data_IF_100622298523
#
_entry.id   IF_100622298523
#
_cell.length_a   1.000
_cell.length_b   1.000
_cell.length_c   1.000
_cell.angle_alpha   90.00
_cell.angle_beta   90.00
_cell.angle_gamma   90.00
#
_symmetry.space_group_name_H-M   'P 1'
#
loop_
_entity.id
_entity.type
_entity.pdbx_description
1 polymer ?
#
# COMPACT_ATOMS: atom_id res chain seq x y z
N UNK A 1 0.57 -8.62 14.43
CA UNK A 1 1.28 -9.08 15.20
C UNK A 1 2.48 -9.81 14.97
N UNK A 2 3.62 -8.73 13.83
CA UNK A 2 5.28 -8.99 14.03
C UNK A 2 5.18 -8.63 15.26
N UNK A 3 6.47 -9.63 16.02
CA UNK A 3 7.20 -9.31 17.08
C UNK A 3 8.19 -8.26 16.50
N UNK A 4 7.83 -6.87 17.31
CA UNK A 4 8.93 -5.66 16.96
C UNK A 4 10.36 -6.71 17.52
N UNK A 5 11.17 -6.28 17.19
CA UNK A 5 12.67 -6.30 17.40
C UNK A 5 13.62 -6.44 16.52
N UNK A 6 14.64 -7.27 16.99
CA UNK A 6 16.13 -7.04 15.53
C UNK A 6 15.70 -8.07 14.55
N UNK A 7 15.38 -8.24 13.16
CA UNK A 7 14.72 -8.93 12.41
C UNK A 7 15.92 -9.51 12.02
N UNK A 8 15.76 -11.12 11.58
CA UNK A 8 16.47 -12.38 11.28
C UNK A 8 17.37 -11.66 10.23
N UNK A 9 18.29 -12.30 9.67
CA UNK A 9 18.97 -11.79 8.41
C UNK A 9 18.08 -12.32 7.19
N UNK A 10 18.20 -11.60 5.99
CA UNK A 10 18.23 -11.40 4.93
C UNK A 10 17.97 -13.05 4.48
N UNK A 11 17.00 -13.80 4.39
CA UNK A 11 16.87 -15.01 3.49
C UNK A 11 16.78 -14.74 2.06
N UNK A 12 18.00 -14.92 1.48
CA UNK A 12 18.22 -14.86 -0.27
C UNK A 12 17.55 -16.03 -0.90
N UNK A 13 17.10 -16.84 -0.53
CA UNK A 13 16.38 -18.17 -1.34
C UNK A 13 14.84 -17.23 -1.08
N UNK A 14 14.11 -16.39 -0.17
CA UNK A 14 12.97 -15.96 -0.36
C UNK A 14 12.61 -15.12 -1.24
N UNK A 15 13.31 -14.68 -2.55
CA UNK A 15 12.30 -14.79 -3.77
C UNK A 15 12.23 -15.54 -4.63
N UNK A 16 12.93 -16.56 -4.30
CA UNK A 16 12.46 -17.72 -5.68
C UNK A 16 11.59 -18.90 -4.79
N UNK A 17 11.70 -18.95 -3.31
CA UNK A 17 10.82 -19.38 -2.58
C UNK A 17 9.01 -18.99 -3.20
N UNK A 18 9.22 -17.36 -3.23
CA UNK A 18 7.50 -16.68 -3.40
C UNK A 18 7.39 -16.90 -5.15
N UNK A 19 8.41 -16.46 -5.92
CA UNK A 19 8.04 -17.03 -7.10
C UNK A 19 7.38 -18.15 -7.79
N UNK A 20 8.15 -19.46 -7.06
CA UNK A 20 7.27 -20.55 -6.93
C UNK A 20 6.46 -21.00 -6.29
N UNK A 21 6.08 -20.44 -5.04
CA UNK A 21 4.66 -20.42 -4.67
C UNK A 21 3.46 -19.70 -5.80
N UNK A 22 3.99 -18.32 -5.94
CA UNK A 22 2.91 -18.54 -6.84
C UNK A 22 3.13 -18.95 -8.39
N UNK A 23 4.06 -19.42 -8.80
CA UNK A 23 3.54 -20.71 -9.88
C UNK A 23 2.81 -21.73 -9.74
N UNK A 24 3.47 -22.50 -8.74
CA UNK A 24 2.37 -23.67 -8.02
C UNK A 24 0.50 -23.07 -7.69
N UNK A 25 0.46 -21.91 -7.10
CA UNK A 25 -1.00 -21.53 -6.95
C UNK A 25 -1.33 -21.22 -8.54
N UNK A 26 -1.05 -21.06 -9.20
CA UNK A 26 -1.27 -20.68 -10.55
C UNK A 26 -2.00 -19.38 -10.47
N UNK A 27 -1.03 -18.73 -9.65
CA UNK A 27 -1.52 -16.76 -9.47
C UNK A 27 -1.27 -15.76 -10.57
N UNK A 28 -2.36 -15.11 -10.85
CA UNK A 28 -2.62 -14.37 -12.40
C UNK A 28 -2.14 -12.99 -11.48
N UNK A 29 -2.36 -12.23 -10.51
CA UNK A 29 -1.87 -11.38 -10.40
C UNK A 29 -1.96 -11.27 -8.38
N UNK A 30 -0.47 -10.98 -8.83
CA UNK A 30 0.33 -11.23 -6.64
C UNK A 30 0.13 -9.95 -6.33
N UNK A 31 -0.35 -9.67 -5.18
CA UNK A 31 -0.23 -8.29 -4.15
C UNK A 31 1.06 -8.57 -3.45
N UNK A 32 1.78 -8.28 -3.65
CA UNK A 32 3.70 -8.37 -2.16
C UNK A 32 3.26 -7.10 -1.37
N UNK A 33 3.42 -7.73 0.05
CA UNK A 33 4.30 -6.51 0.97
C UNK A 33 5.21 -7.27 2.16
N UNK A 34 6.08 -6.75 2.38
CA UNK A 34 6.86 -6.85 3.78
C UNK A 34 6.60 -6.10 4.88
N UNK A 35 7.66 -6.39 5.92
CA UNK A 35 7.67 -5.66 6.86
C UNK A 35 9.15 -4.64 6.84
N UNK A 36 9.25 -3.44 7.45
CA UNK A 36 10.32 -2.07 7.14
C UNK A 36 10.80 -3.31 7.42
N UNK A 37 12.41 -2.85 6.98
CA UNK A 37 13.47 -3.03 6.98
C UNK A 37 14.63 -1.51 7.66
N UNK A 38 14.18 -0.61 7.96
CA UNK A 38 15.26 0.33 8.34
C UNK A 38 16.11 0.37 9.03
N UNK A 39 16.60 -1.22 9.80
CA UNK A 39 17.57 -2.03 10.12
C UNK A 39 18.72 -2.01 8.69
N UNK A 40 18.51 -1.57 7.31
CA UNK A 40 19.05 -2.12 6.37
C UNK A 40 19.29 -0.92 5.88
N UNK A 41 20.77 -0.86 5.42
CA UNK A 41 21.47 0.06 4.50
C UNK A 41 20.75 0.33 3.23
N UNK A 42 20.06 -0.70 2.64
CA UNK A 42 19.88 -0.61 1.44
C UNK A 42 17.74 -0.19 1.62
N UNK A 43 17.54 -0.61 3.04
CA UNK A 43 15.86 -0.17 3.23
C UNK A 43 15.08 -1.54 2.75
N UNK A 44 15.75 -3.10 2.45
CA UNK A 44 15.38 -4.01 1.56
C UNK A 44 15.21 -3.77 0.70
N UNK A 45 15.31 -3.25 -0.41
CA UNK A 45 14.63 -2.61 -1.92
C UNK A 45 15.72 -3.66 -2.07
N UNK A 46 16.67 -4.29 -2.18
CA UNK A 46 17.44 -5.57 -3.03
C UNK A 46 16.36 -6.89 -2.77
N UNK A 47 16.24 -7.24 -1.92
CA UNK A 47 15.06 -8.22 -1.60
C UNK A 47 13.77 -8.29 -2.58
N UNK A 48 13.03 -6.35 -2.35
CA UNK A 48 12.03 -6.23 -3.51
C UNK A 48 12.44 -6.43 -4.77
N UNK A 49 13.19 -5.55 -5.24
CA UNK A 49 14.00 -6.29 -6.86
C UNK A 49 14.01 -7.35 -7.44
N UNK A 50 14.62 -8.28 -6.55
CA UNK A 50 15.57 -9.80 -6.73
C UNK A 50 14.00 -10.44 -6.85
N UNK A 51 12.56 -10.78 -5.67
CA UNK A 51 11.37 -10.95 -5.55
C UNK A 51 10.98 -10.75 -6.76
N UNK A 52 10.92 -9.33 -7.93
CA UNK A 52 9.78 -9.23 -8.92
C UNK A 52 10.73 -10.00 -9.35
N UNK A 53 12.16 -10.12 -9.93
CA UNK A 53 12.33 -10.23 -10.98
C UNK A 53 12.35 -12.06 -11.07
N UNK A 54 12.72 -12.35 -10.38
CA UNK A 54 11.90 -13.58 -9.68
C UNK A 54 11.06 -14.21 -10.41
N UNK A 55 9.95 -13.66 -9.96
CA UNK A 55 8.58 -13.47 -10.35
C UNK A 55 8.38 -13.95 -12.05
N UNK A 56 8.59 -12.52 -12.56
CA UNK A 56 9.04 -12.21 -13.98
C UNK A 56 9.48 -13.26 -14.34
N UNK A 57 10.95 -14.36 -13.75
CA UNK A 57 11.19 -15.03 -14.72
C UNK A 57 10.71 -16.70 -14.56
N UNK A 58 10.26 -16.83 -13.00
CA UNK A 58 9.36 -17.93 -12.99
C UNK A 58 7.90 -18.27 -13.48
N UNK A 59 7.41 -17.12 -12.98
CA UNK A 59 5.68 -17.00 -13.61
C UNK A 59 5.22 -15.90 -14.60
N UNK A 60 5.88 -15.67 -15.64
CA UNK A 60 6.03 -14.41 -16.65
C UNK A 60 4.55 -13.61 -16.96
N UNK A 61 3.59 -14.60 -16.69
CA UNK A 61 1.99 -14.38 -16.87
C UNK A 61 1.46 -13.78 -15.54
N UNK A 62 2.25 -13.82 -14.66
CA UNK A 62 1.23 -12.75 -13.07
C UNK A 62 1.62 -11.57 -13.28
N UNK A 63 0.93 -10.41 -13.17
CA UNK A 63 0.93 -9.35 -12.77
C UNK A 63 1.32 -9.29 -11.17
N UNK A 64 1.86 -8.22 -11.21
CA UNK A 64 2.33 -7.53 -9.44
C UNK A 64 1.79 -6.21 -9.30
N UNK A 65 1.35 -6.05 -7.81
CA UNK A 65 1.02 -5.04 -7.11
C UNK A 65 2.31 -5.02 -5.89
N UNK A 66 3.13 -3.82 -5.90
CA UNK A 66 3.79 -4.14 -4.88
C UNK A 66 3.64 -3.06 -3.42
N UNK A 67 3.10 -3.30 -2.46
CA UNK A 67 2.80 -2.60 -1.21
C UNK A 67 4.15 -2.57 -0.23
N UNK A 68 5.01 -1.20 -0.65
CA UNK A 68 5.68 -0.98 -0.50
C UNK A 68 5.95 -0.21 0.66
N UNK A 69 6.91 -0.09 2.23
CA UNK A 69 7.44 1.03 2.66
C UNK A 69 7.35 2.61 2.30
N UNK A 70 7.52 3.11 2.94
CA UNK A 70 8.11 4.68 2.49
C UNK A 70 9.38 4.48 2.38
N UNK A 71 10.00 3.94 2.42
CA UNK A 71 11.78 3.80 2.59
C UNK A 71 12.26 5.17 3.11
N UNK A 72 11.67 5.75 4.16
CA UNK A 72 12.18 7.49 4.62
C UNK A 72 11.85 8.11 3.60
N UNK A 73 11.19 8.38 2.08
CA UNK A 73 11.30 8.99 1.36
C UNK A 73 12.87 9.33 0.33
N UNK A 74 13.38 8.35 0.60
CA UNK A 74 14.95 8.29 -0.51
C UNK A 74 14.81 7.77 -1.50
N UNK A 75 14.90 8.61 -2.90
CA UNK A 75 14.77 8.53 -4.21
C UNK A 75 15.18 7.46 -4.24
N UNK A 76 16.83 7.25 -4.41
CA UNK A 76 17.38 5.84 -4.76
C UNK A 76 16.78 4.81 -4.37
N UNK A 77 15.91 4.26 -3.34
CA UNK A 77 15.23 3.24 -2.93
C UNK A 77 13.86 2.95 -4.08
N UNK A 78 13.26 4.29 -4.20
CA UNK A 78 12.33 3.96 -5.05
C UNK A 78 12.44 3.80 -6.31
N UNK A 79 13.60 4.38 -6.86
CA UNK A 79 13.79 3.98 -8.14
C UNK A 79 14.26 2.76 -8.62
N UNK A 80 14.91 1.80 -7.40
CA UNK A 80 15.17 0.49 -7.41
C UNK A 80 13.55 -0.20 -7.20
N UNK A 81 12.83 0.02 -6.86
CA UNK A 81 10.97 -0.40 -7.29
C UNK A 81 10.65 0.00 -8.65
N UNK A 82 10.86 1.32 -9.32
CA UNK A 82 10.68 1.60 -10.53
C UNK A 82 11.10 0.87 -11.55
N UNK A 83 12.85 0.83 -11.55
CA UNK A 83 13.36 0.05 -12.11
C UNK A 83 13.08 -1.39 -12.59
N UNK A 84 12.33 -1.92 -11.61
CA UNK A 84 11.62 -3.24 -11.51
C UNK A 84 10.40 -3.28 -12.10
N UNK A 85 9.69 -2.01 -11.84
CA UNK A 85 8.31 -1.83 -13.26
C UNK A 85 7.17 -2.79 -12.64
N UNK A 86 6.64 -2.54 -11.48
CA UNK A 86 5.39 -3.68 -11.24
C UNK A 86 4.48 -2.95 -11.62
N UNK A 87 3.17 -3.14 -12.07
CA UNK A 87 1.89 -2.57 -12.63
C UNK A 87 1.07 -2.02 -11.82
N UNK A 88 1.48 -1.90 -9.98
CA UNK A 88 0.84 -1.45 -9.31
C UNK A 88 1.85 -0.96 -8.42
N UNK A 89 2.03 0.22 -8.10
CA UNK A 89 2.91 0.60 -6.62
C UNK A 89 2.04 0.66 -5.64
N UNK A 90 1.94 0.43 -4.40
CA UNK A 90 0.78 0.58 -3.17
C UNK A 90 1.53 1.42 -2.45
N UNK A 91 1.98 2.23 -1.63
CA UNK A 91 2.01 2.63 -0.40
C UNK A 91 0.56 3.74 0.33
N UNK A 92 0.00 2.89 1.39
CA UNK A 92 -0.71 3.20 2.52
C UNK A 92 -0.59 5.00 3.34
N UNK A 93 -1.71 5.35 3.20
CA UNK A 93 -1.56 6.44 3.95
C UNK A 93 -1.90 6.08 5.39
N UNK A 94 -2.78 5.07 5.79
CA UNK A 94 -3.75 4.29 7.06
C UNK A 94 -4.43 4.93 7.26
N UNK A 95 -4.33 6.12 7.44
CA UNK A 95 -5.23 7.50 7.76
C UNK A 95 -5.36 8.40 7.59
N UNK A 96 -6.00 9.54 8.12
CA UNK A 96 -5.87 10.82 7.99
C UNK A 96 -4.31 11.77 8.19
N UNK A 97 -4.10 12.91 8.36
CA UNK A 97 -3.21 13.69 8.54
C UNK A 97 -2.47 13.81 10.24
N UNK A 98 -4.12 14.08 10.68
CA UNK A 98 -4.16 14.65 12.24
C UNK A 98 -3.78 12.97 13.35
N UNK A 99 -4.33 12.22 12.29
CA UNK A 99 -4.22 10.81 13.21
C UNK A 99 -2.57 10.16 12.65
N UNK A 100 -2.00 10.61 11.84
CA UNK A 100 -0.76 9.74 11.65
C UNK A 100 0.10 9.24 12.04
N UNK A 101 0.52 10.38 13.49
CA UNK A 101 1.11 10.29 14.54
C UNK A 101 1.15 9.11 15.30
N UNK A 102 -0.12 9.15 15.61
CA UNK A 102 -1.25 7.93 16.44
C UNK A 102 -1.15 6.68 15.92
N UNK A 103 -1.25 6.74 14.76
CA UNK A 103 -1.52 5.74 14.21
C UNK A 103 -0.67 4.69 13.45
N UNK A 104 0.37 5.67 12.93
CA UNK A 104 1.89 4.99 12.42
C UNK A 104 3.00 5.74 12.71
N UNK A 105 3.58 6.00 13.92
CA UNK A 105 4.44 6.04 14.79
C UNK A 105 5.59 7.00 14.14
N UNK A 106 6.40 6.42 13.28
CA UNK A 106 7.36 6.86 12.60
C UNK A 106 7.06 7.58 11.26
N UNK A 107 5.70 6.70 10.16
CA UNK A 107 5.68 7.58 9.26
C UNK A 107 5.09 9.38 9.35
N UNK A 108 5.26 10.06 8.08
CA UNK A 108 5.17 11.25 8.23
C UNK A 108 4.28 11.63 6.81
N UNK A 109 2.71 12.16 7.11
CA UNK A 109 1.87 12.49 5.96
C UNK A 109 2.32 12.32 4.59
N UNK A 110 3.08 14.12 5.27
CA UNK A 110 3.40 14.38 3.44
C UNK A 110 4.60 13.65 3.13
N UNK A 111 5.35 12.54 3.63
CA UNK A 111 6.47 11.99 3.46
C UNK A 111 5.85 11.00 2.55
N UNK A 112 4.40 10.29 2.78
CA UNK A 112 3.77 9.06 2.54
C UNK A 112 3.17 9.52 1.17
N UNK A 113 2.51 11.29 0.78
CA UNK A 113 1.85 11.82 0.00
C UNK A 113 3.37 11.41 -1.63
N UNK A 114 4.85 12.27 -0.75
CA UNK A 114 5.45 12.54 -1.84
C UNK A 114 5.94 11.36 -2.57
N UNK A 115 6.09 10.00 -1.82
CA UNK A 115 6.35 9.02 -2.12
C UNK A 115 5.79 8.75 -3.89
N UNK A 116 4.25 8.64 -3.35
CA UNK A 116 3.64 8.38 -3.92
C UNK A 116 3.55 8.99 -5.47
N UNK A 117 3.95 10.61 -5.33
CA UNK A 117 3.89 11.41 -6.20
C UNK A 117 5.22 11.12 -6.88
N UNK A 118 6.55 10.56 -6.01
CA UNK A 118 7.27 10.41 -7.13
C UNK A 118 7.45 9.25 -8.11
N UNK A 119 7.06 8.28 -7.08
CA UNK A 119 6.60 6.81 -8.06
C UNK A 119 5.91 7.58 -9.13
N UNK A 120 4.56 7.76 -9.22
CA UNK A 120 3.87 8.60 -10.54
C UNK A 120 4.58 9.30 -11.36
N UNK A 121 5.45 10.49 -11.14
CA UNK A 121 6.36 11.06 -11.89
C UNK A 121 7.66 10.50 -12.22
N UNK A 122 7.94 9.39 -11.72
CA UNK A 122 9.15 8.45 -12.80
C UNK A 122 8.54 7.08 -12.81
N UNK A 123 7.74 7.26 -13.47
CA UNK A 123 7.30 6.43 -14.56
C UNK A 123 6.54 4.78 -14.11
N UNK A 124 5.95 4.80 -12.87
CA UNK A 124 5.27 4.08 -12.48
C UNK A 124 3.56 4.19 -12.97
N UNK A 125 3.03 3.23 -13.63
CA UNK A 125 2.13 3.06 -14.17
C UNK A 125 1.02 3.84 -13.32
N UNK A 126 0.62 2.98 -12.64
CA UNK A 126 -0.34 3.13 -11.21
C UNK A 126 -0.01 3.03 -10.06
N UNK A 127 -0.07 3.83 -9.39
CA UNK A 127 -0.23 3.99 -8.23
C UNK A 127 -1.34 3.79 -7.22
N UNK A 128 -1.12 3.04 -6.03
CA UNK A 128 -2.21 3.37 -5.09
C UNK A 128 -1.88 3.32 -3.57
N UNK A 129 -2.83 3.78 -2.85
CA UNK A 129 -3.52 4.23 -1.41
C UNK A 129 -4.40 3.27 -0.92
N UNK A 130 -4.27 3.76 0.62
CA UNK A 130 -4.97 2.78 1.38
C UNK A 130 -5.55 3.56 2.47
N UNK A 131 -6.39 3.52 3.07
CA UNK A 131 -6.99 4.63 4.30
C UNK A 131 -7.96 3.31 5.17
N UNK A 132 -7.66 2.64 6.60
CA UNK A 132 -8.73 2.75 7.50
C UNK A 132 -9.52 3.22 7.63
N UNK A 133 -10.71 3.34 8.12
CA UNK A 133 -11.91 4.26 8.88
C UNK A 133 -12.50 3.77 10.24
N UNK A 134 -12.32 4.27 11.09
CA UNK A 134 -13.00 3.82 12.47
C UNK A 134 -11.94 4.24 13.42
N UNK A 135 -11.07 4.88 13.73
CA UNK A 135 -9.71 5.37 14.47
C UNK A 135 -10.32 6.69 15.07
N UNK A 136 -11.20 7.72 14.75
CA UNK A 136 -11.81 9.19 15.07
C UNK A 136 -11.64 10.09 14.23
N UNK A 137 -11.46 9.59 12.84
CA UNK A 137 -10.79 10.91 12.08
C UNK A 137 -12.53 11.31 11.76
N UNK A 138 -12.27 12.64 11.68
CA UNK A 138 -13.89 13.57 10.56
C UNK A 138 -14.11 13.00 9.49
N UNK A 139 -15.31 13.51 9.33
CA UNK A 139 -15.34 12.64 7.50
C UNK A 139 -14.73 13.96 6.75
N UNK A 140 -14.68 15.33 7.22
CA UNK A 140 -13.98 16.58 6.71
C UNK A 140 -12.46 16.20 6.51
N UNK A 141 -12.02 15.29 7.19
CA UNK A 141 -10.62 15.31 6.80
C UNK A 141 -10.35 13.57 5.88
N UNK A 142 -11.43 12.91 5.82
CA UNK A 142 -11.19 12.04 4.88
C UNK A 142 -11.01 12.38 3.36
N UNK A 143 -11.99 13.88 3.16
CA UNK A 143 -12.64 14.47 1.73
C UNK A 143 -11.08 14.87 1.93
N UNK A 144 -10.40 15.84 2.73
CA UNK A 144 -9.22 16.37 2.63
C UNK A 144 -8.18 15.15 1.95
N UNK A 145 -8.08 14.11 2.70
CA UNK A 145 -7.16 12.82 2.18
C UNK A 145 -7.33 12.68 1.06
N UNK A 146 -8.74 12.58 0.59
CA UNK A 146 -8.90 12.15 -0.54
C UNK A 146 -8.82 13.08 -2.13
N UNK A 147 -8.48 14.30 -1.47
CA UNK A 147 -7.88 15.54 -2.27
C UNK A 147 -6.58 15.24 -2.22
N UNK A 148 -5.71 15.04 -1.26
CA UNK A 148 -4.46 15.31 -1.20
C UNK A 148 -3.64 13.67 -2.05
N UNK A 149 -4.20 13.02 -2.06
CA UNK A 149 -4.45 11.67 -3.02
C UNK A 149 -4.08 11.80 -4.54
N UNK A 150 -5.83 12.49 -4.49
CA UNK A 150 -6.35 12.78 -6.22
C UNK A 150 -4.81 14.23 -6.63
N UNK A 151 -4.32 15.39 -5.53
CA UNK A 151 -3.56 16.27 -6.20
C UNK A 151 -2.43 16.02 -6.65
N UNK A 152 -1.73 14.50 -5.98
CA UNK A 152 -0.67 13.63 -6.36
C UNK A 152 -0.38 12.52 -7.25
N UNK A 153 -1.59 12.88 -8.00
CA UNK A 153 -2.01 12.11 -9.30
C UNK A 153 -1.84 10.31 -8.67
N UNK A 154 -2.60 10.01 -7.59
CA UNK A 154 -3.11 8.68 -7.30
C UNK A 154 -4.25 7.85 -7.74
N UNK A 155 -3.76 6.89 -8.63
CA UNK A 155 -4.70 6.41 -9.55
C UNK A 155 -6.13 5.48 -8.61
N UNK A 156 -5.05 5.00 -7.58
CA UNK A 156 -6.60 4.25 -7.14
C UNK A 156 -6.53 4.63 -5.41
N UNK A 157 -7.56 4.46 -5.28
CA UNK A 157 -7.90 4.46 -3.30
C UNK A 157 -8.55 3.20 -2.77
N UNK A 158 -8.26 2.39 -1.91
CA UNK A 158 -9.29 1.87 -0.86
C UNK A 158 -9.43 2.22 0.21
N UNK A 159 -10.83 2.12 0.68
CA UNK A 159 -11.16 2.66 2.03
C UNK A 159 -11.90 1.63 2.87
N UNK A 160 -11.38 1.13 3.61
CA UNK A 160 -11.96 0.31 4.69
C UNK A 160 -12.16 0.10 6.28
N UNK A 161 -12.86 -0.45 6.94
CA UNK A 161 -13.04 -0.51 8.43
C UNK A 161 -11.92 -0.90 8.67
N UNK A 162 -10.99 -0.12 9.95
CA UNK A 162 -10.16 -0.67 10.86
C UNK A 162 -10.89 -1.22 11.82
N UNK A 163 -10.34 -2.69 12.12
CA UNK A 163 -10.72 -3.37 12.64
C UNK A 163 -9.32 -3.94 13.52
N UNK A 164 -9.45 -3.96 15.51
CA UNK A 164 -8.52 -3.80 16.35
C UNK A 164 -7.92 -5.08 16.69
N UNK A 165 -6.38 -5.56 16.22
CA UNK A 165 -5.77 -7.03 16.07
C UNK A 165 -5.67 -7.46 17.17
N UNK A 166 -5.82 -6.71 18.14
CA UNK A 166 -5.46 -6.93 19.51
C UNK A 166 -5.43 -6.10 20.64
N UNK A 167 -5.51 -6.21 21.84
CA UNK A 167 -5.78 -5.07 22.91
C UNK A 167 -5.00 -4.11 22.98
N UNK A 168 -3.38 -4.49 22.65
CA UNK A 168 -2.37 -3.57 22.75
C UNK A 168 -2.72 -2.79 21.46
N UNK A 169 -3.83 -2.71 20.62
CA UNK A 169 -3.69 -1.70 18.90
C UNK A 169 -4.93 -0.98 19.28
N UNK A 170 -5.18 0.30 18.95
CA UNK A 170 -5.61 1.33 19.04
C UNK A 170 -7.23 0.94 19.18
N UNK A 171 -7.97 1.03 20.22
CA UNK A 171 -9.09 0.65 19.72
C UNK A 171 -10.12 1.23 18.46
N UNK A 172 -11.61 0.08 18.16
CA UNK A 172 -11.95 1.39 17.06
C UNK A 172 -13.15 2.40 18.03
N UNK A 173 -13.19 3.43 17.23
CA UNK A 173 -13.73 4.39 17.99
C UNK A 173 -15.23 4.05 17.07
N UNK A 174 -15.34 4.24 15.90
CA UNK A 174 -16.35 3.87 15.16
C UNK A 174 -16.44 3.21 14.09
N UNK A 175 -17.51 2.10 13.80
CA UNK A 175 -17.84 1.33 13.02
C UNK A 175 -18.52 1.86 11.78
N UNK A 176 -17.55 2.66 10.94
CA UNK A 176 -19.04 3.12 9.64
C UNK A 176 -19.70 2.75 9.13
N UNK A 177 -20.57 3.42 8.62
CA UNK A 177 -22.26 3.16 8.08
C UNK A 177 -21.49 2.27 6.61
N UNK A 178 -22.32 1.34 5.83
CA UNK A 178 -22.21 1.21 4.71
C UNK A 178 -22.44 2.15 3.96
N UNK A 179 -23.90 2.82 4.37
CA UNK A 179 -23.96 4.33 3.60
C UNK A 179 -22.64 5.58 3.47
N UNK A 180 -21.85 5.51 4.94
CA UNK A 180 -20.90 6.67 4.43
C UNK A 180 -19.64 6.19 4.05
N UNK A 181 -19.33 4.70 3.65
CA UNK A 181 -18.01 4.53 2.56
C UNK A 181 -19.14 4.41 1.44
N UNK A 182 -19.83 4.83 1.19
CA UNK A 182 -20.98 4.63 0.00
C UNK A 182 -20.72 6.07 -0.73
N UNK A 183 -20.33 7.30 0.19
CA UNK A 183 -20.37 8.74 -0.01
C UNK A 183 -19.00 8.54 -0.20
N UNK A 184 -18.38 8.43 0.61
CA UNK A 184 -16.66 8.30 0.39
C UNK A 184 -16.20 7.65 -1.42
N UNK A 185 -17.01 6.82 -1.64
CA UNK A 185 -16.66 5.68 -2.74
C UNK A 185 -17.52 6.71 -4.00
N UNK A 186 -18.72 7.86 -3.97
CA UNK A 186 -18.91 8.75 -4.77
C UNK A 186 -18.11 9.58 -4.63
N UNK A 187 -17.35 10.55 -4.10
CA UNK A 187 -16.59 11.47 -3.77
C UNK A 187 -15.27 11.02 -4.33
N UNK A 188 -14.67 10.03 -3.77
CA UNK A 188 -13.53 9.82 -4.69
C UNK A 188 -13.80 9.64 -6.01
N UNK A 189 -14.68 8.72 -7.02
CA UNK A 189 -14.69 8.93 -8.20
C UNK A 189 -15.52 10.14 -8.75
N UNK A 190 -15.60 10.92 -8.27
CA UNK A 190 -15.64 12.47 -8.53
C UNK A 190 -14.52 13.72 -8.47
N UNK A 191 -13.35 12.83 -7.85
CA UNK A 191 -11.61 13.38 -7.90
C UNK A 191 -11.13 12.42 -9.15
N UNK A 192 -12.08 10.97 -9.85
CA UNK A 192 -11.44 11.47 -10.97
C UNK A 192 -10.28 10.13 -10.69
N UNK A 193 -10.08 9.05 -9.68
CA UNK A 193 -9.79 7.66 -9.45
C UNK A 193 -9.74 6.89 -10.50
N UNK A 194 -9.36 6.25 -10.93
CA UNK A 194 -9.91 5.68 -11.73
C UNK A 194 -10.11 4.13 -11.43
N UNK A 195 -9.68 3.79 -9.79
CA UNK A 195 -10.93 2.79 -9.27
C UNK A 195 -10.48 3.48 -7.74
N UNK A 196 -12.01 2.87 -7.73
CA UNK A 196 -11.91 2.73 -6.01
C UNK A 196 -12.77 2.05 -5.52
N UNK A 197 -12.86 1.36 -4.53
CA UNK A 197 -13.15 -0.02 -3.41
C UNK A 197 -13.51 0.81 -1.96
N UNK A 198 -14.32 1.14 -1.65
CA UNK A 198 -14.99 1.34 -0.23
C UNK A 198 -15.93 0.52 0.27
N UNK A 199 -15.84 0.49 1.29
CA UNK A 199 -16.70 -0.94 1.75
C UNK A 199 -16.07 -1.38 3.53
N UNK A 200 -16.82 -2.05 4.36
CA UNK A 200 -16.09 -2.32 5.61
C UNK A 200 -15.54 -3.51 5.53
N UNK A 201 -15.21 -4.32 4.41
CA UNK A 201 -14.75 -5.60 4.27
C UNK A 201 -13.70 -5.45 3.14
N UNK A 202 -13.34 -3.74 2.73
CA UNK A 202 -12.07 -3.38 1.79
C UNK A 202 -10.83 -4.00 2.95
N UNK A 203 -10.06 -4.39 2.05
CA UNK A 203 -8.68 -4.22 2.32
C UNK A 203 -7.95 -3.74 1.00
N UNK A 204 -6.49 -3.41 1.37
CA UNK A 204 -5.46 -3.52 0.07
C UNK A 204 -5.75 -4.07 -0.59
N UNK A 205 -5.41 -5.19 -0.54
CA UNK A 205 -5.73 -6.13 -1.47
C UNK A 205 -6.93 -6.71 -2.30
N UNK A 206 -8.06 -5.87 -2.02
CA UNK A 206 -9.43 -6.47 -1.98
C UNK A 206 -9.57 -5.82 -4.09
N UNK A 207 -9.80 -6.85 -4.73
CA UNK A 207 -10.13 -6.70 -6.10
C UNK A 207 -9.01 -6.36 -7.04
N UNK A 208 -8.08 -6.63 -6.46
CA UNK A 208 -6.54 -6.27 -6.64
C UNK A 208 -6.42 -6.06 -8.37
N UNK A 209 -6.72 -7.62 -8.74
CA UNK A 209 -6.64 -7.70 -10.15
C UNK A 209 -7.20 -6.93 -10.68
N UNK A 210 -8.27 -6.10 -10.59
CA UNK A 210 -8.79 -5.59 -12.00
C UNK A 210 -8.61 -4.29 -11.80
N UNK A 211 -7.37 -3.64 -10.82
CA UNK A 211 -6.71 -2.65 -10.77
C UNK A 211 -5.83 -2.08 -12.02
N UNK A 212 -6.15 -3.72 -12.62
CA UNK A 212 -4.69 -3.84 -13.98
C UNK A 212 -5.48 -3.47 -15.39
N UNK A 213 -6.47 -3.20 -15.19
CA UNK A 213 -7.39 -2.93 -16.72
C UNK A 213 -7.23 -1.72 -16.89
#
# INVERSE_FOLDING_TARGET
GVKTGRPETIDWEEPEKVANSIKIMNIQHAVLTSVDRDDLKDMGTLIWTETVKSIRRISPGTTLETLIPDFQGIEKHLDKIIDVNPEVVSHNMETVRRLTREVRIQAKYDRSLNVLKYLKNNGIKRTKSGIMLGLGEMENEVYETLNDLSINNVDIVTLGQYLQPSKKHLPVKEFISPDQFKKYELFAKGLGFRHVESGPLVRSSYKAKKHIS
#
